data_IF_949079458440
#
_entry.id   IF_949079458440
#
_cell.length_a   1.000
_cell.length_b   1.000
_cell.length_c   1.000
_cell.angle_alpha   90.00
_cell.angle_beta   90.00
_cell.angle_gamma   90.00
#
_symmetry.space_group_name_H-M   'P 1'
#
loop_
_entity.id
_entity.type
_entity.pdbx_description
1 polymer ?
#
# COMPACT_ATOMS: atom_id res chain seq x y z
N UNK A 1 -4.61 -18.20 -10.98
CA UNK A 1 -3.24 -17.32 -11.35
C UNK A 1 -3.07 -16.08 -12.27
N UNK A 2 -3.28 -15.27 -12.34
CA UNK A 2 -3.35 -14.17 -12.80
C UNK A 2 -2.45 -13.15 -12.24
N UNK A 3 -1.06 -12.94 -13.09
CA UNK A 3 -0.27 -11.84 -13.14
C UNK A 3 -0.05 -11.03 -12.81
N UNK A 4 0.65 -10.44 -11.76
CA UNK A 4 2.64 -9.90 -12.38
C UNK A 4 1.82 -8.90 -13.60
N UNK A 5 1.65 -7.74 -12.98
CA UNK A 5 1.59 -6.19 -13.60
C UNK A 5 2.67 -5.79 -12.86
N UNK A 6 4.05 -5.78 -13.33
CA UNK A 6 5.06 -5.17 -12.95
C UNK A 6 5.03 -3.61 -13.21
N UNK A 7 4.04 -2.63 -12.27
CA UNK A 7 3.85 -1.07 -12.75
C UNK A 7 5.01 -0.33 -12.65
N UNK A 8 5.92 -0.50 -14.00
CA UNK A 8 6.72 -0.03 -14.27
C UNK A 8 5.78 1.24 -15.02
N UNK A 9 6.11 2.77 -14.74
CA UNK A 9 5.68 4.01 -15.81
C UNK A 9 4.30 4.65 -15.38
N UNK A 10 4.31 5.05 -14.12
CA UNK A 10 4.34 6.77 -14.41
C UNK A 10 3.43 7.74 -12.79
N UNK A 11 4.46 8.34 -12.57
CA UNK A 11 4.29 9.30 -11.32
C UNK A 11 4.11 9.08 -9.72
N UNK A 12 3.97 8.33 -8.91
CA UNK A 12 4.34 8.53 -7.87
C UNK A 12 5.48 7.31 -7.01
N UNK A 13 6.41 6.94 -8.00
CA UNK A 13 7.65 6.00 -7.10
C UNK A 13 8.83 6.65 -6.97
N UNK A 14 8.46 7.56 -5.67
CA UNK A 14 9.25 8.59 -4.95
C UNK A 14 9.53 8.00 -3.55
N UNK A 15 9.21 6.47 -3.47
CA UNK A 15 9.61 6.01 -2.47
C UNK A 15 11.10 5.75 -1.92
N UNK A 16 11.47 6.40 -1.37
CA UNK A 16 12.89 6.26 -0.91
C UNK A 16 12.98 5.24 0.40
N UNK A 17 13.90 4.05 -0.01
CA UNK A 17 13.76 2.44 0.73
C UNK A 17 12.61 1.93 0.93
N UNK A 18 12.16 1.51 0.02
CA UNK A 18 10.86 0.51 -0.10
C UNK A 18 9.71 0.42 0.88
N UNK A 19 9.66 1.89 1.08
CA UNK A 19 8.62 2.48 1.68
C UNK A 19 7.35 3.44 1.29
N UNK A 20 6.38 2.64 0.57
CA UNK A 20 5.16 3.09 -0.04
C UNK A 20 4.54 4.05 0.66
N UNK A 21 4.14 5.08 -0.27
CA UNK A 21 3.15 5.78 0.26
C UNK A 21 1.72 5.62 0.49
N UNK A 22 1.08 6.41 0.83
CA UNK A 22 -0.76 5.83 0.85
C UNK A 22 -1.61 5.78 -0.02
N UNK A 23 -0.64 6.39 -1.20
CA UNK A 23 -1.02 6.49 -2.61
C UNK A 23 -0.10 5.47 -3.43
N UNK A 24 0.87 4.88 -3.31
CA UNK A 24 1.73 3.74 -3.48
C UNK A 24 0.75 2.61 -3.00
N UNK A 25 0.52 2.49 -1.70
CA UNK A 25 -0.23 1.37 -1.13
C UNK A 25 -1.83 1.33 -2.19
N UNK A 26 -2.61 2.24 -1.79
CA UNK A 26 -3.85 2.27 -2.86
C UNK A 26 -3.81 1.30 -4.08
N UNK A 27 -2.73 1.77 -4.84
CA UNK A 27 -2.14 0.89 -6.11
C UNK A 27 -1.81 -0.49 -6.13
N UNK A 28 -1.26 -0.47 -5.18
CA UNK A 28 -0.99 -1.82 -4.89
C UNK A 28 -2.21 -2.69 -4.68
N UNK A 29 -2.97 -1.99 -3.64
CA UNK A 29 -4.30 -3.05 -3.41
C UNK A 29 -5.38 -2.42 -4.34
N UNK A 30 -5.52 -1.35 -5.51
CA UNK A 30 -6.24 -1.96 -6.50
C UNK A 30 -7.52 -0.94 -6.06
N UNK A 31 -7.42 0.13 -4.83
CA UNK A 31 -8.51 0.33 -4.35
C UNK A 31 -8.43 2.39 -3.86
N UNK A 32 -9.27 3.30 -3.46
CA UNK A 32 -9.08 4.65 -3.44
C UNK A 32 -8.16 4.94 -2.27
N UNK A 33 -7.41 5.56 -2.54
CA UNK A 33 -6.38 6.33 -1.09
C UNK A 33 -7.14 6.70 0.01
N UNK A 34 -8.50 7.01 -0.05
CA UNK A 34 -9.78 7.13 0.98
C UNK A 34 -9.73 5.83 1.31
N UNK A 35 -9.99 4.71 0.75
CA UNK A 35 -10.02 2.90 1.90
C UNK A 35 -8.73 2.79 2.81
N UNK A 36 -7.69 3.28 1.77
CA UNK A 36 -6.69 2.56 2.79
C UNK A 36 -6.48 3.54 4.18
N UNK A 37 -6.70 5.12 4.06
CA UNK A 37 -6.80 5.70 5.10
C UNK A 37 -7.88 5.24 6.09
N UNK A 38 -8.89 4.60 5.64
CA UNK A 38 -10.02 3.73 6.53
C UNK A 38 -9.48 2.53 6.79
N UNK A 39 -8.68 1.22 6.27
CA UNK A 39 -7.71 0.49 6.75
C UNK A 39 -6.80 0.55 7.55
N UNK A 40 -6.21 1.63 7.40
CA UNK A 40 -5.26 2.01 8.60
C UNK A 40 -5.75 2.66 9.91
N UNK A 41 -7.06 3.32 9.35
CA UNK A 41 -7.47 3.98 11.00
C UNK A 41 -8.35 2.65 11.56
N UNK A 42 -8.83 1.42 10.66
CA UNK A 42 -9.77 0.49 11.59
C UNK A 42 -8.41 -0.70 11.85
N UNK A 43 -7.14 -0.58 11.97
CA UNK A 43 -5.86 -1.35 12.32
C UNK A 43 -5.48 -2.48 11.30
N UNK A 44 -6.04 -2.64 9.98
CA UNK A 44 -6.28 -3.38 9.00
C UNK A 44 -4.80 -3.24 8.71
N UNK A 45 -4.64 -2.37 8.13
CA UNK A 45 -3.03 -2.17 7.32
C UNK A 45 -1.62 -1.49 8.01
N UNK A 46 -1.45 -2.89 8.35
CA UNK A 46 0.36 -2.26 9.16
C UNK A 46 0.81 -0.99 8.43
N UNK A 47 0.78 0.28 9.62
CA UNK A 47 1.89 1.64 8.68
C UNK A 47 2.64 2.49 9.73
N UNK A 48 3.80 2.80 9.44
CA UNK A 48 4.90 3.21 10.00
C UNK A 48 4.11 4.77 10.04
N UNK A 49 4.36 5.73 11.24
CA UNK A 49 3.91 6.93 11.03
C UNK A 49 5.38 7.87 10.91
N UNK A 50 5.62 8.80 10.08
CA UNK A 50 6.66 10.00 9.96
C UNK A 50 6.29 10.64 11.03
N UNK A 51 7.09 11.52 11.58
CA UNK A 51 6.96 12.86 12.41
C UNK A 51 6.17 13.99 11.70
N UNK A 52 5.85 13.94 10.87
CA UNK A 52 5.18 15.08 10.24
C UNK A 52 3.84 14.47 9.69
N UNK A 53 3.16 13.33 10.29
CA UNK A 53 2.32 12.32 10.27
C UNK A 53 1.53 11.76 8.91
N UNK A 54 3.02 11.80 8.13
CA UNK A 54 2.56 10.57 7.15
C UNK A 54 3.04 9.48 6.92
N UNK A 55 1.67 8.87 6.73
CA UNK A 55 1.37 7.23 6.47
C UNK A 55 2.77 6.63 5.86
N UNK A 56 3.66 5.54 5.90
CA UNK A 56 4.95 4.45 5.18
C UNK A 56 3.94 3.45 5.37
N UNK A 57 3.71 2.59 4.31
CA UNK A 57 3.43 0.99 4.43
C UNK A 57 4.70 0.45 4.03
N UNK A 58 5.06 -0.79 4.12
CA UNK A 58 6.02 -2.13 4.00
C UNK A 58 5.32 -2.28 2.83
N UNK A 59 6.21 -1.93 1.19
CA UNK A 59 5.14 -3.26 0.70
C UNK A 59 5.77 -4.85 0.72
N UNK A 60 6.30 -5.20 1.27
CA UNK A 60 5.84 -6.87 1.77
C UNK A 60 4.61 -6.92 2.49
N UNK A 61 4.16 -6.20 3.58
CA UNK A 61 2.92 -6.17 3.90
C UNK A 61 1.88 -6.00 3.49
N UNK A 62 2.36 -5.21 2.69
CA UNK A 62 0.81 -4.54 1.51
C UNK A 62 -0.03 -5.73 0.76
N UNK A 63 1.21 -6.51 0.30
CA UNK A 63 1.31 -7.63 -0.99
C UNK A 63 0.46 -8.83 -0.49
N UNK A 64 0.87 -9.16 1.20
CA UNK A 64 0.74 -10.05 1.92
C UNK A 64 -1.01 -10.00 2.52
N UNK A 65 -1.27 -8.41 2.82
CA UNK A 65 -2.74 -8.39 2.90
C UNK A 65 -3.59 -8.53 1.60
N UNK A 66 -3.18 -7.98 0.71
CA UNK A 66 -3.81 -8.10 -0.92
C UNK A 66 -3.73 -9.34 -0.74
N UNK A 67 -2.84 -10.46 -0.82
CA UNK A 67 -3.27 -11.94 -1.24
C UNK A 67 -4.24 -12.83 0.12
N UNK A 68 -4.37 -12.15 1.14
CA UNK A 68 -4.94 -12.21 2.21
C UNK A 68 -6.52 -11.97 1.50
N UNK A 69 -6.66 -10.86 1.55
CA UNK A 69 -7.97 -10.59 0.89
C UNK A 69 -8.01 -11.30 -0.36
N UNK A 70 -7.91 -11.40 -1.20
CA UNK A 70 -8.07 -12.79 -2.30
C UNK A 70 -8.40 -14.12 -1.83
N UNK A 71 -7.67 -14.54 -0.98
CA UNK A 71 -7.81 -15.72 -0.64
C UNK A 71 -9.61 -15.81 0.37
N UNK A 72 -9.73 -14.89 0.60
CA UNK A 72 -11.17 -14.60 1.45
C UNK A 72 -12.41 -14.23 0.46
#
# INVERSE_FOLDING_TARGET
MRQMAYISERACMRSFKGLLTTEDAAWVLGVAGSTVRKLVREGKLPHKTTFGGHYRFDLAEVEAFAAEREAK
#
